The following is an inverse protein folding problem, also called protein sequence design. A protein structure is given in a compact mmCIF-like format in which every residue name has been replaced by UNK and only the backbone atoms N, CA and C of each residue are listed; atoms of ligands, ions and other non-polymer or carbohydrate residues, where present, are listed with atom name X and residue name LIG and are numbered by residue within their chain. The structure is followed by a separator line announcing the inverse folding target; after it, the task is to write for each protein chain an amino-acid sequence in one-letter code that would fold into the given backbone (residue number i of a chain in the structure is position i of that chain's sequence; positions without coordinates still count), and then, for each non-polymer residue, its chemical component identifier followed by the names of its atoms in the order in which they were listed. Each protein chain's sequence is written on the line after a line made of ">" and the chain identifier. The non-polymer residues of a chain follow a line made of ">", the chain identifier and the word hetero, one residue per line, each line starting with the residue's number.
data_IF_280773659423
#
_entry.id   IF_280773659423
#
_cell.length_a   1.000
_cell.length_b   1.000
_cell.length_c   1.000
_cell.angle_alpha   90.00
_cell.angle_beta   90.00
_cell.angle_gamma   90.00
#
_symmetry.space_group_name_H-M   'P 1'
#
loop_
_entity.id
_entity.type
_entity.pdbx_description
1 polymer ?
#
# COMPACT_ATOMS: atom_id res chain seq x y z
N UNK A 1 -5.57 31.04 -0.13
CA UNK A 1 -5.11 30.78 -1.70
C UNK A 1 -4.48 28.93 -1.36
N UNK A 2 -5.44 27.82 -1.53
CA UNK A 2 -4.86 26.82 -1.51
C UNK A 2 -5.48 25.64 -2.30
N UNK A 3 -6.30 25.94 -3.10
CA UNK A 3 -6.82 25.15 -4.24
C UNK A 3 -6.12 24.09 -4.61
N UNK A 4 -5.29 23.44 -3.71
CA UNK A 4 -4.71 22.03 -4.41
C UNK A 4 -5.70 21.22 -4.58
N UNK A 5 -5.94 20.52 -5.67
CA UNK A 5 -6.46 19.49 -6.46
C UNK A 5 -6.06 18.41 -5.75
N UNK A 6 -7.18 18.09 -4.91
CA UNK A 6 -7.28 16.49 -3.77
C UNK A 6 -8.10 16.03 -4.79
N UNK A 7 -7.79 14.54 -5.71
CA UNK A 7 -8.53 13.71 -6.02
C UNK A 7 -9.70 13.71 -5.10
N UNK A 8 -10.65 13.68 -5.94
CA UNK A 8 -11.95 13.54 -4.17
C UNK A 8 -12.01 11.65 -4.09
N UNK A 9 -12.36 11.96 -2.94
CA UNK A 9 -11.24 10.01 -2.71
C UNK A 9 -12.80 9.70 -3.06
N UNK A 10 -13.57 9.95 -3.29
CA UNK A 10 -14.84 8.54 -3.58
C UNK A 10 -14.38 8.11 -5.03
N UNK A 11 -13.89 8.72 -6.22
CA UNK A 11 -13.23 8.79 -7.22
C UNK A 11 -12.31 7.40 -7.05
N UNK A 12 -11.36 8.00 -6.32
CA UNK A 12 -10.65 7.09 -6.02
C UNK A 12 -10.43 5.58 -5.41
N UNK A 13 -11.32 5.73 -4.22
CA UNK A 13 -11.81 3.71 -3.92
C UNK A 13 -12.43 3.57 -5.05
N UNK A 14 -12.91 4.30 -6.06
CA UNK A 14 -13.83 3.50 -7.33
C UNK A 14 -12.95 2.93 -8.16
N UNK A 15 -11.80 3.72 -8.51
CA UNK A 15 -10.65 3.55 -9.52
C UNK A 15 -9.62 2.63 -8.96
N UNK A 16 -9.69 2.26 -7.80
CA UNK A 16 -9.02 1.19 -6.78
C UNK A 16 -9.71 0.08 -6.95
N UNK A 17 -11.28 -0.30 -6.62
CA UNK A 17 -12.04 -1.33 -7.02
C UNK A 17 -11.92 -1.65 -8.22
N UNK A 18 -12.42 -0.97 -9.11
CA UNK A 18 -11.89 -1.24 -10.49
C UNK A 18 -10.50 -1.48 -11.40
N UNK A 19 -9.24 -0.99 -10.88
CA UNK A 19 -8.51 -1.40 -11.25
C UNK A 19 -7.47 -2.84 -10.47
N UNK A 20 -8.10 -2.56 -9.75
CA UNK A 20 -8.01 -4.34 -8.85
C UNK A 20 -8.62 -5.58 -8.86
N UNK A 21 -10.02 -5.04 -9.61
CA UNK A 21 -10.85 -6.12 -10.62
C UNK A 21 -10.31 -6.55 -12.05
N UNK A 22 -9.81 -5.16 -12.64
CA UNK A 22 -9.47 -5.28 -13.74
C UNK A 22 -7.96 -6.09 -14.08
N UNK A 23 -7.06 -5.53 -13.27
CA UNK A 23 -5.98 -5.71 -13.38
C UNK A 23 -5.37 -7.95 -12.57
N UNK A 24 -6.49 -7.80 -11.16
CA UNK A 24 -6.07 -9.41 -10.56
C UNK A 24 -7.69 -10.78 -11.48
N UNK A 25 -8.59 -10.12 -12.36
CA UNK A 25 -9.66 -10.53 -13.04
C UNK A 25 -9.16 -10.96 -14.77
N UNK A 26 -9.44 -9.63 -15.31
CA UNK A 26 -9.13 -10.19 -17.03
C UNK A 26 -8.32 -9.56 -18.00
N UNK A 27 -7.35 -8.85 -16.83
CA UNK A 27 -6.21 -7.66 -17.65
C UNK A 27 -5.38 -8.26 -18.39
N UNK A 28 -4.93 -8.36 -19.66
CA UNK A 28 -4.27 -8.84 -19.97
C UNK A 28 -2.43 -7.95 -20.11
N UNK A 29 -1.81 -7.85 -20.47
CA UNK A 29 -0.09 -7.42 -20.12
C UNK A 29 -0.66 -6.02 -20.52
N UNK A 30 -1.35 -5.56 -21.75
CA UNK A 30 -0.94 -4.08 -21.82
C UNK A 30 -2.22 -3.60 -20.43
N UNK A 31 -3.13 -3.76 -20.23
CA UNK A 31 -3.92 -3.27 -19.61
C UNK A 31 -2.88 -3.07 -17.89
N UNK A 32 -2.31 -3.87 -17.89
CA UNK A 32 -1.16 -3.78 -16.60
C UNK A 32 -0.04 -2.96 -16.73
N UNK A 33 0.67 -2.50 -17.70
CA UNK A 33 1.19 -1.14 -18.26
C UNK A 33 0.44 0.18 -18.24
N UNK A 34 -0.53 -0.19 -18.71
CA UNK A 34 -1.55 1.24 -18.69
C UNK A 34 -1.60 1.44 -17.23
N UNK A 35 -2.30 0.67 -16.77
CA UNK A 35 -2.49 0.81 -15.51
C UNK A 35 -1.05 1.22 -14.30
N UNK A 36 -0.02 0.95 -15.00
CA UNK A 36 0.80 0.77 -14.17
C UNK A 36 1.23 2.01 -14.03
N UNK A 37 1.50 2.30 -15.39
CA UNK A 37 2.29 3.80 -15.90
C UNK A 37 1.02 5.20 -15.31
N UNK A 38 0.05 4.74 -15.15
CA UNK A 38 -1.05 5.81 -14.54
C UNK A 38 -0.32 5.96 -12.63
N UNK A 39 -0.33 4.31 -12.12
CA UNK A 39 -0.20 4.35 -10.91
C UNK A 39 1.09 5.09 -10.37
N UNK A 40 2.36 5.17 -11.14
CA UNK A 40 3.74 5.58 -11.27
C UNK A 40 3.61 7.24 -11.09
N UNK A 41 2.68 7.80 -11.93
CA UNK A 41 2.22 9.17 -12.32
C UNK A 41 1.39 9.40 -11.54
N UNK A 42 0.36 8.95 -10.58
CA UNK A 42 -0.56 9.09 -9.17
C UNK A 42 0.99 9.27 -8.23
N UNK A 43 1.61 8.25 -8.14
CA UNK A 43 2.65 8.73 -6.65
C UNK A 43 3.97 9.42 -7.13
N UNK A 44 3.88 10.07 -8.10
CA UNK A 44 4.42 11.58 -8.34
C UNK A 44 4.13 12.70 -7.70
N UNK A 45 2.42 12.71 -7.57
CA UNK A 45 1.87 13.34 -7.11
C UNK A 45 2.24 13.97 -5.26
N UNK A 46 2.12 12.69 -4.99
CA UNK A 46 2.49 12.51 -3.51
C UNK A 46 3.74 13.15 -3.00
N UNK A 47 4.70 13.12 -3.62
CA UNK A 47 6.30 13.97 -3.13
C UNK A 47 7.20 12.77 -2.49
N UNK A 48 6.89 11.39 -2.71
CA UNK A 48 7.36 10.79 -1.92
C UNK A 48 8.59 10.02 -3.10
N UNK A 49 9.78 10.25 -3.43
CA UNK A 49 10.45 9.54 -4.50
C UNK A 49 10.94 8.43 -4.50
N UNK A 50 11.11 8.15 -3.11
CA UNK A 50 11.70 6.70 -2.86
C UNK A 50 10.48 5.59 -3.26
N UNK A 51 9.85 6.19 -2.73
CA UNK A 51 8.42 5.10 -3.10
C UNK A 51 8.01 4.98 -4.47
N UNK A 52 8.12 5.61 -5.43
CA UNK A 52 7.99 6.00 -6.89
C UNK A 52 8.90 5.17 -7.40
N UNK A 53 9.97 5.14 -6.99
CA UNK A 53 11.47 4.63 -7.76
C UNK A 53 11.54 3.13 -7.32
N UNK A 54 10.92 3.08 -6.03
CA UNK A 54 11.08 1.80 -5.78
C UNK A 54 9.63 0.70 -6.37
N UNK A 55 9.13 1.52 -6.75
CA UNK A 55 7.35 0.53 -7.85
C UNK A 55 8.35 0.83 -9.37
N UNK A 56 8.69 1.61 -9.52
CA UNK A 56 9.35 1.82 -11.23
C UNK A 56 10.09 0.80 -11.33
N UNK A 57 11.39 0.74 -10.24
CA UNK A 57 12.11 -0.39 -10.51
C UNK A 57 11.69 -1.94 -10.45
N UNK A 58 10.58 -2.00 -9.56
CA UNK A 58 9.96 -3.26 -9.29
C UNK A 58 9.13 -3.65 -10.55
N UNK A 59 8.35 -3.27 -11.23
CA UNK A 59 7.43 -3.06 -12.60
C UNK A 59 8.70 -3.44 -13.74
N UNK A 60 9.32 -2.30 -13.95
CA UNK A 60 10.61 -3.04 -15.23
C UNK A 60 11.36 -3.90 -14.45
N UNK A 61 11.68 -4.34 -13.65
CA UNK A 61 12.41 -5.66 -13.54
C UNK A 61 11.54 -6.80 -13.67
N UNK A 62 10.57 -6.99 -13.37
CA UNK A 62 9.01 -7.71 -12.92
C UNK A 62 8.62 -8.00 -15.14
N UNK A 63 8.12 -6.79 -16.11
CA UNK A 63 8.50 -6.76 -17.25
C UNK A 63 9.95 -7.14 -17.86
N UNK A 64 10.97 -7.15 -17.50
CA UNK A 64 12.01 -7.82 -17.88
C UNK A 64 11.72 -9.54 -17.91
N UNK A 65 11.37 -9.57 -16.98
CA UNK A 65 11.32 -11.09 -16.42
C UNK A 65 9.96 -11.95 -17.28
N UNK A 66 9.05 -11.09 -17.63
CA UNK A 66 7.71 -11.62 -18.53
C UNK A 66 8.31 -11.16 -20.22
N UNK A 67 9.54 -10.86 -20.49
CA UNK A 67 10.04 -10.70 -21.84
C UNK A 67 10.88 -11.42 -22.29
N UNK A 68 11.96 -11.92 -21.12
CA UNK A 68 12.81 -13.07 -20.92
C UNK A 68 12.97 -14.31 -22.44
N UNK A 69 11.38 -14.79 -22.10
CA UNK A 69 11.11 -16.19 -22.96
C UNK A 69 11.38 -15.78 -25.01
N UNK A 70 11.18 -14.58 -24.78
CA UNK A 70 11.68 -14.26 -26.13
C UNK A 70 12.49 -14.06 -27.17
N UNK A 71 13.58 -13.79 -25.83
CA UNK A 71 15.27 -13.80 -26.31
C UNK A 71 15.68 -15.52 -25.88
N UNK A 72 15.45 -16.05 -25.39
CA UNK A 72 16.04 -17.26 -24.77
C UNK A 72 15.65 -18.57 -25.56
N UNK A 73 14.77 -18.39 -26.11
CA UNK A 73 14.19 -19.52 -26.57
C UNK A 73 12.95 -20.40 -25.98
N UNK A 74 12.60 -21.84 -26.71
CA UNK A 74 11.07 -22.03 -26.07
C UNK A 74 12.22 -23.34 -24.71
N UNK A 75 12.15 -22.74 -23.89
CA UNK A 75 12.15 -23.50 -22.47
C UNK A 75 11.07 -23.24 -21.16
N UNK A 76 10.69 -24.72 -20.94
CA UNK A 76 10.02 -24.85 -19.76
C UNK A 76 10.14 -23.68 -18.86
N UNK A 77 11.37 -23.95 -18.41
CA UNK A 77 12.42 -23.02 -17.19
C UNK A 77 12.15 -21.24 -17.33
N UNK A 78 11.55 -20.92 -18.84
CA UNK A 78 11.73 -19.74 -19.41
C UNK A 78 10.25 -19.59 -19.28
N UNK A 79 9.83 -20.30 -19.49
CA UNK A 79 7.95 -20.10 -19.18
C UNK A 79 7.67 -20.19 -18.04
N UNK A 80 8.18 -20.94 -17.35
CA UNK A 80 7.74 -20.87 -15.61
C UNK A 80 8.31 -19.40 -14.62
N UNK A 81 9.22 -18.97 -15.59
CA UNK A 81 9.55 -17.41 -15.20
C UNK A 81 9.18 -16.78 -15.39
N UNK A 82 8.40 -16.31 -16.58
CA UNK A 82 7.42 -15.20 -17.35
C UNK A 82 6.43 -15.53 -16.36
N UNK A 83 5.91 -16.45 -15.96
CA UNK A 83 4.35 -16.50 -15.28
C UNK A 83 4.79 -15.70 -14.42
N UNK A 84 5.88 -16.20 -13.19
CA UNK A 84 6.07 -15.31 -12.10
C UNK A 84 6.34 -14.32 -12.27
N UNK A 85 7.08 -13.43 -13.56
CA UNK A 85 6.96 -11.90 -13.95
C UNK A 85 5.88 -11.34 -14.37
N UNK A 86 5.15 -12.10 -14.87
CA UNK A 86 3.63 -11.86 -15.23
C UNK A 86 2.45 -11.75 -13.84
N UNK A 87 2.72 -12.24 -13.11
CA UNK A 87 1.58 -12.25 -11.90
C UNK A 87 3.09 -11.36 -10.88
N UNK A 88 3.68 -11.09 -10.85
CA UNK A 88 4.82 -10.06 -9.80
C UNK A 88 4.43 -9.01 -10.17
N UNK A 89 4.71 -9.02 -11.45
CA UNK A 89 4.35 -7.43 -12.20
C UNK A 89 2.99 -6.17 -11.99
N UNK A 90 1.90 -7.85 -11.99
CA UNK A 90 0.27 -7.08 -11.47
C UNK A 90 -0.05 -7.17 -9.86
N UNK A 91 0.45 -7.61 -8.99
CA UNK A 91 1.57 -7.32 -7.70
C UNK A 91 2.12 -6.01 -7.35
N UNK A 92 2.94 -5.65 -8.16
CA UNK A 92 3.56 -4.52 -8.10
C UNK A 92 2.55 -3.33 -8.12
N UNK A 93 1.71 -3.65 -9.22
CA UNK A 93 0.79 -2.21 -9.58
C UNK A 93 -0.01 -2.29 -8.50
N UNK A 94 -0.97 -3.05 -8.14
CA UNK A 94 -1.71 -3.31 -7.37
C UNK A 94 -1.35 -2.91 -5.85
N UNK A 95 -0.10 -3.01 -5.26
CA UNK A 95 0.47 -2.78 -4.21
C UNK A 95 1.07 -0.64 -4.81
N UNK A 96 1.25 -0.44 -5.72
CA UNK A 96 1.35 0.59 -6.02
C UNK A 96 0.39 1.91 -5.96
N UNK A 97 -0.53 1.21 -6.12
CA UNK A 97 -1.89 1.84 -6.40
C UNK A 97 -2.33 1.69 -5.05
N UNK A 98 -2.30 0.79 -3.70
CA UNK A 98 -2.91 0.55 -2.73
C UNK A 98 -2.00 1.75 -1.95
N UNK A 99 -0.96 1.88 -2.67
CA UNK A 99 -0.03 2.75 -1.55
C UNK A 99 -0.20 3.77 -1.59
N UNK A 100 -0.56 4.67 -3.08
CA UNK A 100 -1.22 5.89 -3.68
C UNK A 100 -2.63 6.16 -2.64
N UNK A 101 -3.24 4.61 -2.75
CA UNK A 101 -4.86 5.27 -1.88
C UNK A 101 -4.34 5.61 -0.40
N UNK A 102 -3.59 4.46 0.44
CA UNK A 102 -3.40 4.78 2.06
C UNK A 102 -2.65 6.58 2.13
N UNK A 103 -2.27 7.26 0.86
CA UNK A 103 -1.54 7.79 1.18
C UNK A 103 -2.21 9.27 0.90
N UNK A 104 -3.17 9.17 -0.16
CA UNK A 104 -4.19 9.76 -0.80
C UNK A 104 -5.30 9.98 -0.31
N UNK A 105 -6.04 9.14 0.74
CA UNK A 105 -7.47 9.14 1.19
C UNK A 105 -7.08 9.37 2.58
N UNK A 106 -7.93 10.88 3.22
CA UNK A 106 -7.63 10.97 4.71
C UNK A 106 -9.04 9.79 5.63
N UNK A 107 -8.71 9.27 6.74
CA UNK A 107 -9.10 8.54 7.69
C UNK A 107 -10.83 9.26 7.40
N UNK A 108 -11.11 10.55 7.84
CA UNK A 108 -12.65 11.12 7.17
C UNK A 108 -13.28 10.96 6.72
N UNK A 109 -12.77 10.95 5.02
CA UNK A 109 -12.61 10.83 4.13
C UNK A 109 -13.07 9.51 3.41
N UNK A 110 -12.74 8.38 4.13
CA UNK A 110 -12.89 6.74 3.65
C UNK A 110 -14.49 6.90 4.55
N UNK A 111 -14.84 7.31 5.58
CA UNK A 111 -15.88 7.09 6.35
C UNK A 111 -17.42 7.66 5.38
N UNK A 112 -16.53 9.13 4.60
CA UNK A 112 -17.81 9.52 3.92
C UNK A 112 -18.05 8.98 2.47
N UNK A 113 -17.10 8.31 1.91
CA UNK A 113 -17.17 7.81 0.74
C UNK A 113 -17.91 6.69 1.08
N UNK A 114 -17.82 5.55 2.08
CA UNK A 114 -18.14 4.32 2.52
C UNK A 114 -19.59 4.48 2.27
N UNK A 115 -19.86 5.87 3.69
CA UNK A 115 -21.64 5.94 3.57
C UNK A 115 -22.49 6.23 2.00
N UNK A 116 -21.54 6.96 1.09
CA UNK A 116 -22.19 7.32 0.13
C UNK A 116 -22.45 6.21 -1.06
N UNK A 117 -21.32 5.20 -0.82
CA UNK A 117 -21.53 3.54 -1.58
C UNK A 117 -22.60 3.44 -1.48
N UNK A 118 -23.15 3.58 -0.35
CA UNK A 118 -24.51 3.05 0.41
C UNK A 118 -24.04 1.71 0.64
N UNK A 119 -22.84 1.33 1.49
CA UNK A 119 -22.53 0.08 1.82
C UNK A 119 -23.20 0.06 3.32
N UNK A 120 -23.67 -1.71 3.99
CA UNK A 120 -24.16 -1.88 4.68
C UNK A 120 -23.73 -1.37 6.48
N UNK A 121 -24.74 -0.57 6.98
CA UNK A 121 -24.38 0.11 7.74
C UNK A 121 -23.42 -0.84 8.95
N UNK A 122 -23.69 -1.94 8.92
CA UNK A 122 -22.93 -3.17 10.00
C UNK A 122 -21.32 -2.96 9.61
N UNK A 123 -20.93 -2.37 8.19
CA UNK A 123 -19.52 -2.36 7.99
C UNK A 123 -19.04 -1.01 8.40
N UNK A 124 -19.79 -0.02 8.25
CA UNK A 124 -19.91 1.65 8.21
C UNK A 124 -19.33 1.80 9.61
N UNK A 125 -19.83 1.07 10.51
CA UNK A 125 -20.21 1.56 12.06
C UNK A 125 -18.71 1.27 12.63
N UNK A 126 -18.45 -0.29 12.79
CA UNK A 126 -17.02 -0.63 13.43
C UNK A 126 -16.17 0.25 13.00
N UNK A 127 -15.78 0.24 11.21
CA UNK A 127 -14.40 1.28 10.36
C UNK A 127 -14.75 2.43 10.76
N UNK A 128 -15.85 3.33 11.52
CA UNK A 128 -15.63 4.94 11.82
C UNK A 128 -15.35 4.84 13.32
N UNK A 129 -15.87 3.66 14.39
CA UNK A 129 -15.29 3.74 15.33
C UNK A 129 -13.93 3.19 15.24
N UNK A 130 -12.80 2.05 14.77
CA UNK A 130 -11.64 1.86 14.57
C UNK A 130 -10.95 3.09 14.02
N UNK A 131 -11.44 3.85 12.98
CA UNK A 131 -11.00 5.10 12.60
C UNK A 131 -10.88 6.31 13.53
N UNK A 132 -11.52 6.29 14.48
CA UNK A 132 -11.54 7.40 15.42
C UNK A 132 -11.07 7.03 16.45
N UNK A 133 -10.80 5.69 17.18
CA UNK A 133 -10.18 5.25 17.93
C UNK A 133 -8.65 4.72 17.70
N UNK A 134 -8.54 4.72 16.54
CA UNK A 134 -6.47 4.75 16.05
C UNK A 134 -5.78 5.88 16.23
N UNK A 135 -6.12 7.02 16.13
CA UNK A 135 -5.69 8.04 16.71
C UNK A 135 -5.07 7.50 17.57
N UNK A 136 -5.57 7.86 18.82
CA UNK A 136 -5.82 7.59 20.13
C UNK A 136 -4.65 6.37 20.83
N UNK A 137 -5.02 5.22 19.89
CA UNK A 137 -3.96 4.13 20.22
C UNK A 137 -2.53 4.43 19.54
N UNK A 138 -2.55 4.83 18.39
CA UNK A 138 -1.11 5.67 18.09
C UNK A 138 -0.69 6.46 19.08
N UNK A 139 -1.23 7.62 19.28
CA UNK A 139 -0.96 8.20 20.87
C UNK A 139 0.08 7.79 21.93
N UNK A 140 -1.28 6.42 22.16
CA UNK A 140 -0.44 6.00 23.55
C UNK A 140 0.70 4.97 23.33
N UNK A 141 0.57 4.36 22.24
CA UNK A 141 1.89 3.63 21.29
C UNK A 141 3.44 4.83 21.78
N UNK A 142 2.68 5.68 21.37
CA UNK A 142 4.07 6.84 20.78
C UNK A 142 4.73 7.34 22.36
N UNK A 143 3.41 7.32 23.36
CA UNK A 143 3.55 7.72 24.92
C UNK A 143 4.17 6.71 24.92
N UNK A 144 3.89 5.56 25.17
CA UNK A 144 5.11 4.48 25.79
C UNK A 144 6.11 4.29 24.99
N UNK A 145 6.16 4.47 23.68
CA UNK A 145 7.57 4.07 23.19
C UNK A 145 8.32 6.12 23.65
N UNK A 146 7.99 6.76 23.58
CA UNK A 146 8.40 8.13 24.25
C UNK A 146 9.03 7.64 26.04
N UNK A 147 8.05 6.82 26.71
CA UNK A 147 8.33 6.70 28.26
C UNK A 147 9.40 5.45 28.26
N UNK A 148 9.30 4.65 27.22
CA UNK A 148 10.65 3.79 27.41
C UNK A 148 12.11 4.53 27.24
N UNK A 149 11.96 4.99 25.96
CA UNK A 149 13.03 6.17 25.61
C UNK A 149 13.32 7.04 26.87
N UNK A 150 12.85 7.52 27.98
CA UNK A 150 13.21 8.11 28.91
C UNK A 150 13.96 7.24 30.00
N UNK A 151 13.23 5.86 29.98
CA UNK A 151 14.26 4.84 30.79
C UNK A 151 15.02 4.27 29.79
N UNK A 152 15.97 5.49 29.14
CA UNK A 152 17.36 4.58 28.77
C UNK A 152 17.02 2.88 27.28
N UNK A 153 16.05 3.02 27.54
CA UNK A 153 15.59 1.89 26.39
C UNK A 153 15.74 2.23 25.03
N UNK A 154 17.15 2.19 24.46
CA UNK A 154 17.21 2.71 23.12
C UNK A 154 16.04 2.12 21.78
N UNK A 155 15.07 2.59 21.26
CA UNK A 155 14.25 2.32 20.64
C UNK A 155 14.51 2.65 19.10
N UNK A 156 14.82 1.98 18.87
CA UNK A 156 14.80 1.06 17.71
C UNK A 156 14.72 0.04 16.82
N UNK A 157 15.03 -0.13 15.18
CA UNK A 157 15.00 -1.53 14.66
C UNK A 157 15.50 -2.69 15.83
N UNK A 158 16.17 -2.64 16.60
CA UNK A 158 16.67 -3.78 17.46
C UNK A 158 15.78 -4.17 18.73
N UNK A 159 14.38 -3.06 18.91
CA UNK A 159 13.43 -3.19 19.66
C UNK A 159 12.85 -4.63 19.31
N UNK A 160 12.21 -4.56 17.74
CA UNK A 160 11.49 -5.55 16.51
C UNK A 160 12.21 -6.82 16.85
N UNK A 161 13.36 -6.98 17.14
CA UNK A 161 14.17 -8.08 17.16
C UNK A 161 14.17 -8.96 18.26
N UNK A 162 13.92 -8.20 19.31
CA UNK A 162 14.09 -8.72 20.70
C UNK A 162 12.81 -7.97 21.39
N UNK A 163 11.71 -8.76 21.20
CA UNK A 163 10.09 -8.26 21.84
C UNK A 163 10.22 -8.87 23.06
N UNK A 164 10.86 -10.17 23.52
CA UNK A 164 10.72 -10.80 24.50
C UNK A 164 11.56 -9.47 25.97
N UNK A 165 12.69 -8.77 25.71
CA UNK A 165 13.65 -8.12 26.74
C UNK A 165 12.50 -6.68 27.08
N UNK A 166 11.53 -6.18 26.06
CA UNK A 166 10.84 -5.03 26.16
C UNK A 166 9.54 -5.46 26.79
N UNK A 167 8.95 -7.12 26.95
CA UNK A 167 7.96 -7.47 28.19
C UNK A 167 8.22 -7.10 29.56
N UNK A 168 9.75 -7.75 29.60
CA UNK A 168 10.04 -7.70 31.33
C UNK A 168 10.06 -6.23 31.45
N UNK A 169 10.81 -5.42 30.80
CA UNK A 169 10.73 -3.95 31.42
C UNK A 169 9.33 -3.41 31.56
N UNK A 170 8.11 -4.21 30.85
CA UNK A 170 6.92 -3.23 31.14
C UNK A 170 6.45 -3.94 32.16
N UNK A 171 6.21 -5.66 32.57
CA UNK A 171 5.95 -5.88 33.85
C UNK A 171 5.86 -5.85 35.03
N UNK A 172 7.42 -5.40 35.20
CA UNK A 172 7.74 -4.77 36.57
C UNK A 172 7.74 -3.62 36.47
N UNK A 173 7.00 -2.92 37.67
CA UNK A 173 7.38 -2.09 38.05
C UNK A 173 8.44 -1.33 38.90
#
# INVERSE_FOLDING_TARGET
>A
MDTKNHPDPRTLVVVLLVFNTLLLGVGGFLVTVLIGVFSVLALATIGKPRVMVGALVWMVGTALLFLLPLYGGENAFLAVLSMIGYWANKFAVTISLGIYAINAIRPGELIAALNKIRAPQFIVIPVAVMLRFFPVVRQELTAVVDALSLRGVKVGPQLIWHPLRTIEYLLVP
#
